data_IF_280112514320
#
_entry.id   IF_280112514320
#
_cell.length_a   1.000
_cell.length_b   1.000
_cell.length_c   1.000
_cell.angle_alpha   90.00
_cell.angle_beta   90.00
_cell.angle_gamma   90.00
#
_symmetry.space_group_name_H-M   'P 1'
#
loop_
_entity.id
_entity.type
_entity.pdbx_description
1 polymer ?
#
# COMPACT_ATOMS: atom_id res chain seq x y z
N UNK A 1 -13.55 -0.27 -15.65
CA UNK A 1 -12.44 -1.10 -14.64
C UNK A 1 -11.73 -0.18 -14.02
N UNK A 2 -12.51 -0.15 -12.77
CA UNK A 2 -10.92 0.39 -11.53
C UNK A 2 -9.66 -0.37 -11.39
N UNK A 3 -8.53 0.02 -10.82
CA UNK A 3 -7.51 -0.22 -10.16
C UNK A 3 -7.04 0.45 -9.52
N UNK A 4 -6.50 -0.23 -7.91
CA UNK A 4 -6.06 1.00 -7.19
C UNK A 4 -4.50 0.67 -6.97
N UNK A 5 -3.45 1.37 -7.14
CA UNK A 5 -2.28 1.28 -6.86
C UNK A 5 -1.89 1.78 -5.50
N UNK A 6 -1.32 1.26 -4.16
CA UNK A 6 -0.90 1.41 -3.11
C UNK A 6 0.60 1.34 -3.10
N UNK A 7 0.88 2.37 -2.12
CA UNK A 7 2.12 2.14 -1.89
C UNK A 7 2.42 2.28 -0.28
N UNK A 8 2.82 1.28 0.58
CA UNK A 8 3.13 1.62 1.84
C UNK A 8 4.98 2.66 2.21
N UNK A 9 4.86 3.61 2.50
CA UNK A 9 5.89 4.84 2.55
C UNK A 9 5.97 4.43 4.05
N UNK A 10 7.32 3.86 4.32
CA UNK A 10 7.49 4.09 5.51
C UNK A 10 9.49 3.35 5.43
N UNK A 11 9.69 3.58 7.23
CA UNK A 11 11.04 3.13 7.43
C UNK A 11 11.45 2.01 6.30
N UNK A 12 12.85 1.95 5.66
CA UNK A 12 13.15 0.59 5.31
C UNK A 12 14.04 -0.07 6.42
N UNK A 13 12.74 -0.35 7.39
CA UNK A 13 13.58 -1.51 8.22
C UNK A 13 13.33 -2.89 8.12
N UNK A 14 13.34 -3.24 7.01
CA UNK A 14 12.71 -5.10 7.15
C UNK A 14 14.56 -5.69 6.99
N UNK A 15 15.69 -5.14 6.70
CA UNK A 15 16.54 -6.01 6.89
C UNK A 15 16.82 -6.23 8.66
N UNK A 16 16.08 -5.51 9.41
CA UNK A 16 16.33 -5.59 10.79
C UNK A 16 15.57 -6.92 11.01
N UNK A 17 14.72 -7.36 10.84
CA UNK A 17 13.83 -8.89 10.80
C UNK A 17 15.14 -9.73 10.80
N UNK A 18 16.43 -9.20 9.11
CA UNK A 18 17.13 -10.48 9.17
C UNK A 18 18.75 -10.28 9.84
N UNK A 19 18.40 -9.83 11.51
CA UNK A 19 19.49 -9.24 11.76
C UNK A 19 20.97 -8.30 10.86
N UNK A 20 20.26 -7.21 10.42
CA UNK A 20 21.15 -6.67 9.82
C UNK A 20 20.71 -5.30 10.08
N UNK A 21 21.51 -4.60 10.86
CA UNK A 21 21.04 -3.00 11.70
C UNK A 21 21.19 -2.28 10.48
N UNK A 22 20.04 -1.32 10.48
CA UNK A 22 20.07 -0.34 8.92
C UNK A 22 20.10 1.28 10.06
N UNK A 23 20.95 1.92 9.94
CA UNK A 23 20.74 3.52 10.25
C UNK A 23 19.66 4.03 10.11
N UNK A 24 19.06 5.04 10.91
CA UNK A 24 17.96 6.06 10.85
C UNK A 24 17.80 6.37 9.12
N UNK A 25 18.86 6.77 8.93
CA UNK A 25 19.27 7.79 7.73
C UNK A 25 19.12 6.79 6.66
N UNK A 26 19.77 5.47 6.57
CA UNK A 26 19.64 4.58 5.38
C UNK A 26 18.10 4.59 4.93
N UNK A 27 17.64 3.54 5.97
CA UNK A 27 16.07 3.28 5.99
C UNK A 27 15.62 4.89 5.71
N UNK A 28 15.24 5.75 5.68
CA UNK A 28 14.85 7.37 4.84
C UNK A 28 14.93 7.20 3.81
N UNK A 29 16.45 7.17 3.62
CA UNK A 29 16.75 7.03 2.11
C UNK A 29 16.75 6.54 1.08
N UNK A 30 16.56 5.09 1.41
CA UNK A 30 16.07 3.96 0.95
C UNK A 30 14.40 4.19 0.15
N UNK A 31 13.99 4.57 1.25
CA UNK A 31 12.71 4.70 0.25
C UNK A 31 12.11 6.14 -0.21
N UNK A 32 13.04 6.94 0.16
CA UNK A 32 13.26 8.35 -0.52
C UNK A 32 13.12 8.30 -2.11
N UNK A 33 14.20 6.68 -2.20
CA UNK A 33 15.10 7.32 -3.62
C UNK A 33 13.89 6.14 -4.74
N UNK A 34 13.37 5.58 -3.85
CA UNK A 34 11.96 4.44 -4.50
C UNK A 34 10.71 5.30 -4.79
N UNK A 35 11.16 6.42 -3.86
CA UNK A 35 9.53 7.25 -4.33
C UNK A 35 9.74 8.09 -5.00
N UNK A 36 10.84 8.51 -5.37
CA UNK A 36 11.44 9.50 -6.24
C UNK A 36 11.20 8.40 -7.68
N UNK A 37 11.67 7.12 -7.68
CA UNK A 37 11.33 6.88 -9.06
C UNK A 37 9.98 6.64 -9.47
N UNK A 38 9.24 6.09 -8.76
CA UNK A 38 7.84 6.08 -8.15
C UNK A 38 7.17 7.06 -9.30
N UNK A 39 7.29 8.26 -8.45
CA UNK A 39 6.83 9.58 -8.90
C UNK A 39 6.92 9.54 -10.56
N UNK A 40 7.94 9.46 -10.53
CA UNK A 40 8.58 9.90 -12.10
C UNK A 40 7.64 8.93 -13.04
N UNK A 41 7.56 7.54 -12.77
CA UNK A 41 7.08 6.70 -13.79
C UNK A 41 4.95 6.78 -13.41
N UNK A 42 4.84 7.09 -12.75
CA UNK A 42 2.96 7.76 -11.94
C UNK A 42 3.03 9.21 -13.33
N UNK A 43 3.78 9.74 -12.43
CA UNK A 43 3.71 11.07 -13.59
C UNK A 43 3.09 10.96 -15.76
N UNK A 44 4.00 10.02 -15.91
CA UNK A 44 4.43 9.71 -17.13
C UNK A 44 3.26 9.19 -17.55
N UNK A 45 2.56 8.45 -16.74
CA UNK A 45 1.13 8.04 -16.93
C UNK A 45 -0.34 8.83 -16.21
N UNK A 46 0.05 9.88 -15.85
CA UNK A 46 -0.75 10.74 -15.26
C UNK A 46 -1.82 10.00 -14.34
N UNK A 47 -1.33 8.93 -13.44
CA UNK A 47 -2.12 7.82 -12.31
C UNK A 47 -1.98 8.82 -11.30
N UNK A 48 -3.07 8.13 -10.55
CA UNK A 48 -3.25 8.68 -9.05
C UNK A 48 -2.94 7.33 -8.41
N UNK A 49 -2.56 8.04 -7.66
CA UNK A 49 -1.91 6.57 -6.32
C UNK A 49 -2.42 6.72 -5.03
N UNK A 50 -2.31 5.89 -4.42
CA UNK A 50 -2.59 5.48 -2.43
C UNK A 50 -0.91 5.27 -1.94
N UNK A 51 -0.79 6.75 -1.02
CA UNK A 51 0.64 6.39 -0.16
C UNK A 51 -0.18 5.88 1.19
N UNK A 52 0.38 4.95 2.19
CA UNK A 52 -0.02 4.62 3.42
C UNK A 52 1.34 5.32 3.54
N UNK A 53 1.75 6.09 4.90
CA UNK A 53 2.42 6.57 5.13
C UNK A 53 2.40 6.43 6.55
N UNK A 54 3.71 6.70 7.20
CA UNK A 54 3.87 6.55 8.58
C UNK A 54 4.41 7.80 8.74
N UNK A 55 3.57 8.40 10.47
CA UNK A 55 4.09 9.43 10.64
C UNK A 55 5.50 9.67 10.94
N UNK A 56 5.96 8.92 11.34
CA UNK A 56 7.60 9.36 11.48
C UNK A 56 8.27 9.81 10.29
N UNK A 57 8.08 8.54 9.21
CA UNK A 57 8.70 8.76 7.62
C UNK A 57 8.29 10.75 7.15
N UNK A 58 6.69 11.12 7.49
CA UNK A 58 6.74 12.12 6.95
C UNK A 58 6.86 13.20 7.51
N UNK A 59 7.41 13.11 9.10
CA UNK A 59 7.91 14.54 9.67
C UNK A 59 9.77 14.56 8.95
N UNK A 60 10.34 13.13 8.73
CA UNK A 60 11.43 13.63 8.45
C UNK A 60 11.51 13.67 6.79
N UNK A 61 10.65 13.51 6.10
CA UNK A 61 10.67 13.90 4.58
C UNK A 61 9.91 14.77 4.03
N UNK A 62 9.72 15.63 4.80
CA UNK A 62 8.74 17.04 4.69
C UNK A 62 8.57 17.24 3.01
N UNK A 63 9.69 17.66 2.83
CA UNK A 63 9.63 18.20 1.22
C UNK A 63 9.25 16.94 0.06
N UNK A 64 9.93 15.50 0.44
CA UNK A 64 8.97 15.00 -0.92
C UNK A 64 7.61 14.58 -0.51
N UNK A 65 7.11 14.20 0.94
CA UNK A 65 5.52 14.29 1.49
C UNK A 65 5.27 15.54 0.66
N UNK A 66 5.17 16.27 0.38
CA UNK A 66 4.65 17.67 -0.49
C UNK A 66 4.23 17.43 -1.63
N UNK A 67 5.33 17.00 -2.61
CA UNK A 67 5.77 16.28 -3.97
C UNK A 67 4.52 15.56 -4.22
N UNK A 68 4.71 14.44 -3.00
CA UNK A 68 3.24 12.85 -2.87
C UNK A 68 2.27 13.22 -3.07
N UNK A 69 2.06 14.24 -1.86
CA UNK A 69 0.32 14.93 -2.23
C UNK A 69 -0.17 15.98 -2.83
N UNK A 70 0.95 16.26 -3.68
CA UNK A 70 0.49 16.98 -4.79
C UNK A 70 -0.32 16.22 -5.66
N UNK A 71 -0.98 15.24 -6.36
CA UNK A 71 -1.45 14.31 -7.20
C UNK A 71 -1.69 13.42 -6.70
N UNK A 72 -1.18 12.49 -5.41
CA UNK A 72 -1.55 11.23 -4.94
C UNK A 72 -2.43 11.62 -3.30
N UNK A 73 -2.94 10.46 -3.26
CA UNK A 73 -3.50 10.38 -1.74
C UNK A 73 -2.96 9.81 -0.65
N UNK A 74 -2.87 10.82 0.03
CA UNK A 74 -2.42 10.45 1.49
C UNK A 74 -3.12 9.60 2.10
N UNK A 75 -2.29 8.51 3.31
CA UNK A 75 -2.86 7.99 3.72
C UNK A 75 -2.23 7.18 5.30
N UNK A 76 -2.96 7.18 6.23
CA UNK A 76 -1.99 6.46 7.47
C UNK A 76 -1.50 5.43 7.55
N UNK A 77 -0.13 5.05 7.73
CA UNK A 77 0.57 3.46 7.88
C UNK A 77 0.69 3.79 9.66
N UNK A 78 0.03 4.10 10.71
CA UNK A 78 0.45 4.05 11.66
C UNK A 78 1.32 5.30 11.89
N UNK A 79 2.09 5.40 13.29
CA UNK A 79 2.88 6.39 13.66
C UNK A 79 4.61 5.85 12.79
N UNK A 80 5.08 4.77 13.60
CA UNK A 80 6.37 3.87 13.06
C UNK A 80 5.87 2.32 12.40
N UNK A 81 6.58 2.14 11.34
CA UNK A 81 6.86 0.50 11.05
C UNK A 81 7.52 -0.71 11.86
N UNK A 82 8.36 0.08 12.79
CA UNK A 82 9.22 -0.36 13.44
C UNK A 82 9.25 -1.99 13.94
N UNK A 83 9.74 -3.12 13.92
CA UNK A 83 9.07 -4.32 14.34
C UNK A 83 9.40 -3.85 16.29
N UNK A 84 9.93 -3.34 16.57
CA UNK A 84 10.70 -3.05 17.45
C UNK A 84 9.54 -1.82 18.77
N UNK A 85 9.05 -1.19 17.89
CA UNK A 85 7.91 -0.43 18.52
C UNK A 85 7.06 -1.69 19.12
N UNK A 86 6.60 -0.60 20.13
CA UNK A 86 5.18 -1.47 21.02
C UNK A 86 4.06 -0.36 20.07
N UNK A 87 3.43 -0.84 19.43
CA UNK A 87 2.11 -0.33 18.92
C UNK A 87 1.11 0.29 19.89
N UNK A 88 0.74 1.59 20.16
CA UNK A 88 -0.55 1.79 20.35
C UNK A 88 -1.48 2.27 19.49
N UNK A 89 -3.00 2.15 19.79
CA UNK A 89 -4.05 1.99 19.03
C UNK A 89 -3.61 4.07 18.76
N UNK A 90 -3.43 4.64 19.51
CA UNK A 90 -2.98 6.35 19.42
C UNK A 90 -2.07 6.83 18.51
N UNK A 91 -1.07 5.93 17.94
CA UNK A 91 -0.16 6.16 17.36
C UNK A 91 -0.93 6.35 15.97
N UNK A 92 -2.35 5.70 15.85
CA UNK A 92 -2.93 5.77 14.38
C UNK A 92 -3.57 6.91 14.20
N UNK A 93 -4.12 7.68 15.10
CA UNK A 93 -4.81 9.33 15.59
C UNK A 93 -3.33 10.55 15.67
N UNK A 94 -2.14 10.10 15.99
CA UNK A 94 -0.88 10.72 15.84
C UNK A 94 -0.97 10.79 14.55
N UNK A 95 -0.61 9.75 13.88
CA UNK A 95 0.36 9.92 12.05
C UNK A 95 -0.58 10.40 11.51
N UNK A 96 -2.64 10.19 12.04
CA UNK A 96 -3.15 10.88 10.67
C UNK A 96 -2.91 12.49 10.91
N UNK A 97 -3.01 13.63 12.71
CA UNK A 97 -2.85 14.70 12.68
C UNK A 97 -1.66 15.20 12.07
N UNK A 98 -0.26 14.48 12.06
CA UNK A 98 1.22 14.67 11.62
C UNK A 98 0.83 15.10 10.05
N UNK A 99 -0.05 13.82 9.72
CA UNK A 99 0.31 13.64 7.93
C UNK A 99 -0.68 14.81 7.27
N UNK A 100 -2.19 15.04 8.00
CA UNK A 100 -2.74 16.29 7.72
C UNK A 100 -2.35 17.71 8.04
N UNK A 101 -1.52 17.71 9.00
CA UNK A 101 -0.84 19.25 9.27
C UNK A 101 0.49 19.63 7.99
N UNK A 102 1.21 18.37 7.53
CA UNK A 102 2.27 18.51 6.92
C UNK A 102 1.79 18.41 5.29
N UNK A 103 0.68 17.93 4.80
CA UNK A 103 0.28 18.08 3.26
C UNK A 103 -1.05 18.80 3.03
N UNK A 104 -1.66 19.33 3.83
CA UNK A 104 -2.69 19.87 4.11
C UNK A 104 -4.15 19.01 3.37
N UNK A 105 -3.96 17.76 3.27
CA UNK A 105 -4.60 16.60 3.05
C UNK A 105 -5.65 16.30 4.11
N UNK A 106 -7.06 15.89 3.88
CA UNK A 106 -7.66 15.15 4.87
C UNK A 106 -7.03 13.14 4.98
N UNK A 107 -6.67 13.22 5.97
CA UNK A 107 -6.96 11.31 5.71
C UNK A 107 -7.62 10.57 6.68
N UNK A 108 -8.38 10.14 5.37
CA UNK A 108 -9.46 9.10 5.47
C UNK A 108 -8.97 7.71 5.64
N UNK A 109 -7.88 7.25 5.08
CA UNK A 109 -7.44 5.69 5.37
C UNK A 109 -6.23 5.30 5.84
N UNK A 110 -7.00 4.07 6.18
CA UNK A 110 -5.35 3.28 7.01
C UNK A 110 -4.86 1.97 6.12
N UNK A 111 -3.87 2.07 6.84
CA UNK A 111 -3.29 0.37 6.59
C UNK A 111 -2.47 0.14 7.55
N UNK A 112 -2.75 -1.00 8.45
CA UNK A 112 -2.00 -1.13 9.29
C UNK A 112 -0.51 -1.78 9.46
N UNK A 113 0.84 -1.28 10.03
CA UNK A 113 1.82 -1.58 9.56
C UNK A 113 1.89 -3.63 9.39
N UNK A 114 3.03 -3.91 8.73
CA UNK A 114 2.85 -5.16 8.86
C UNK A 114 1.86 -6.46 8.30
N UNK A 115 0.24 -6.04 8.15
CA UNK A 115 -1.10 -5.97 7.96
C UNK A 115 -1.31 -6.73 9.75
N UNK A 116 -0.70 -6.78 10.81
CA UNK A 116 -0.86 -6.80 12.18
C UNK A 116 -2.62 -7.16 12.57
N UNK A 117 -2.87 -8.09 13.09
CA UNK A 117 -4.51 -7.72 13.53
C UNK A 117 -4.64 -6.57 14.67
N UNK A 118 -5.30 -5.75 14.84
CA UNK A 118 -5.67 -4.80 15.77
C UNK A 118 -7.26 -4.10 15.88
N UNK A 119 -7.51 -3.49 17.15
CA UNK A 119 -8.96 -3.15 17.10
C UNK A 119 -9.05 -2.22 16.13
N UNK A 120 -10.46 -2.19 15.08
CA UNK A 120 -10.48 -0.80 14.27
C UNK A 120 -11.95 -0.22 14.87
N UNK A 121 -12.32 -0.74 16.19
CA UNK A 121 -13.19 -0.21 16.35
C UNK A 121 -13.09 1.88 16.55
N UNK A 122 -12.06 2.20 17.06
CA UNK A 122 -11.89 3.78 17.10
C UNK A 122 -11.72 4.72 16.02
N UNK A 123 -11.01 3.78 14.65
CA UNK A 123 -10.87 4.28 13.95
C UNK A 123 -12.04 5.03 13.18
N UNK A 124 -13.32 4.73 13.11
CA UNK A 124 -14.25 5.72 12.33
C UNK A 124 -14.68 7.00 13.27
N UNK A 125 -14.59 6.64 14.34
CA UNK A 125 -14.49 7.77 15.72
C UNK A 125 -13.56 8.63 15.07
N UNK A 126 -12.15 8.84 14.73
CA UNK A 126 -10.93 9.70 14.52
C UNK A 126 -11.52 10.12 12.94
N UNK A 127 -12.69 9.92 11.76
CA UNK A 127 -13.26 10.17 11.09
C UNK A 127 -11.90 9.31 10.04
N UNK A 128 -11.98 8.46 9.79
CA UNK A 128 -11.48 7.22 9.29
C UNK A 128 -12.51 6.76 8.60
N UNK A 129 -12.49 6.76 6.94
CA UNK A 129 -13.47 5.92 6.27
C UNK A 129 -13.27 4.79 5.64
N UNK A 130 -12.21 4.08 5.63
CA UNK A 130 -11.51 2.89 4.96
C UNK A 130 -10.15 2.41 5.61
N UNK A 131 -10.30 1.56 6.14
CA UNK A 131 -8.77 0.29 6.38
C UNK A 131 -8.61 -0.53 5.06
N UNK A 132 -7.14 -0.43 4.70
CA UNK A 132 -6.87 -1.52 3.60
C UNK A 132 -5.89 -2.40 4.63
N UNK A 133 -5.85 -2.83 5.49
CA UNK A 133 -5.12 -3.80 6.46
C UNK A 133 -5.31 -5.22 5.75
N UNK A 134 -6.50 -5.57 5.55
CA UNK A 134 -6.52 -6.94 5.34
C UNK A 134 -6.26 -7.94 3.87
N UNK A 135 -5.43 -8.79 4.04
CA UNK A 135 -5.12 -9.81 3.17
C UNK A 135 -5.85 -11.09 3.22
N UNK A 136 -6.87 -11.52 2.37
CA UNK A 136 -7.63 -12.66 2.48
C UNK A 136 -7.30 -13.66 1.92
N UNK A 137 -5.57 -14.43 2.18
CA UNK A 137 -5.37 -15.21 1.68
C UNK A 137 -4.72 -15.97 2.87
N UNK A 138 -3.96 -17.66 2.35
CA UNK A 138 -2.82 -18.23 3.55
C UNK A 138 -1.90 -17.97 2.96
N UNK A 139 -0.88 -17.60 3.81
CA UNK A 139 0.46 -16.80 3.33
C UNK A 139 1.47 -18.21 4.69
N UNK A 140 1.56 -19.26 3.98
CA UNK A 140 2.49 -20.07 5.17
C UNK A 140 3.37 -19.53 5.86
N UNK A 141 3.17 -19.72 7.02
CA UNK A 141 4.19 -19.28 8.43
C UNK A 141 3.84 -18.14 8.67
N UNK A 142 2.79 -17.20 8.07
CA UNK A 142 2.50 -15.43 8.55
C UNK A 142 1.26 -16.31 9.09
N UNK A 143 0.25 -16.14 8.08
CA UNK A 143 -2.00 -16.24 8.56
C UNK A 143 -2.02 -17.24 7.49
N UNK A 144 -3.68 -17.67 7.71
CA UNK A 144 -4.49 -17.96 7.17
C UNK A 144 -5.85 -17.18 7.45
N UNK A 145 -5.99 -16.27 6.31
CA UNK A 145 -7.32 -15.58 6.21
C UNK A 145 -7.70 -16.21 5.04
N UNK A 146 -8.15 -17.10 4.78
CA UNK A 146 -8.64 -17.66 3.58
C UNK A 146 -10.42 -17.69 3.85
N UNK A 147 -10.85 -17.65 5.15
CA UNK A 147 -12.18 -17.25 5.59
C UNK A 147 -12.93 -15.73 5.64
N UNK A 148 -11.77 -14.91 5.27
CA UNK A 148 -12.40 -13.24 5.60
C UNK A 148 -12.68 -13.04 3.84
N UNK A 149 -13.61 -12.23 3.43
CA UNK A 149 -14.41 -11.73 2.62
C UNK A 149 -13.66 -10.93 1.81
N UNK A 150 -13.29 -11.30 0.29
CA UNK A 150 -12.36 -10.79 -0.85
C UNK A 150 -12.83 -9.62 -1.23
N UNK A 151 -13.78 -8.96 -1.32
CA UNK A 151 -14.35 -8.34 -1.60
C UNK A 151 -14.65 -7.02 -0.76
N UNK A 152 -14.54 -5.71 -1.27
CA UNK A 152 -14.70 -4.52 -0.17
C UNK A 152 -16.20 -4.35 0.37
N UNK A 153 -16.03 -4.28 1.68
CA UNK A 153 -16.94 -4.77 2.42
C UNK A 153 -17.25 -3.78 3.50
N UNK A 154 -18.33 -3.92 4.62
CA UNK A 154 -17.99 -3.06 6.07
C UNK A 154 -17.55 -3.87 6.98
N UNK A 155 -16.38 -2.97 7.68
CA UNK A 155 -16.43 -3.90 9.12
C UNK A 155 -16.48 -2.64 9.93
N UNK A 156 -16.87 -3.12 11.11
CA UNK A 156 -17.03 -1.84 12.13
C UNK A 156 -17.04 -0.72 12.13
N UNK A 157 -17.95 -0.43 10.93
CA UNK A 157 -18.52 1.25 10.43
C UNK A 157 -17.25 1.87 9.24
N UNK A 158 -16.05 1.02 8.95
CA UNK A 158 -15.31 1.40 8.08
C UNK A 158 -15.83 0.57 6.72
N UNK A 159 -15.09 1.07 5.39
CA UNK A 159 -14.63 0.12 4.41
C UNK A 159 -13.81 -0.60 4.40
N UNK A 160 -13.73 -2.03 4.58
CA UNK A 160 -12.49 -2.93 4.56
C UNK A 160 -12.52 -2.75 3.09
N UNK A 161 -11.25 -2.29 2.28
CA UNK A 161 -10.63 -2.51 1.03
C UNK A 161 -9.58 -3.72 0.95
N UNK A 162 -9.58 -5.20 0.73
CA UNK A 162 -8.50 -5.79 0.96
C UNK A 162 -7.94 -5.97 -0.07
N UNK A 163 -6.70 -6.21 -0.25
CA UNK A 163 -5.60 -6.64 -1.29
C UNK A 163 -6.38 -7.77 -1.95
N UNK A 164 -5.56 -7.30 -2.87
CA UNK A 164 -6.36 -8.26 -4.09
C UNK A 164 -6.06 -9.58 -3.90
N UNK A 165 -6.58 -10.52 -4.51
CA UNK A 165 -6.45 -11.69 -4.50
C UNK A 165 -6.84 -12.70 -6.03
N UNK A 166 -6.73 -13.76 -6.50
CA UNK A 166 -7.07 -14.01 -7.40
C UNK A 166 -8.47 -15.22 -7.08
N UNK A 167 -10.02 -15.45 -7.89
CA UNK A 167 -10.94 -15.08 -7.59
C UNK A 167 -10.74 -16.87 -7.05
N UNK A 168 -10.38 -17.98 -7.45
CA UNK A 168 -10.44 -18.87 -7.01
C UNK A 168 -9.72 -19.70 -6.40
N UNK A 169 -8.50 -19.75 -6.20
CA UNK A 169 -7.35 -20.08 -5.77
C UNK A 169 -6.92 -19.24 -4.21
N UNK A 170 -7.53 -17.87 -4.53
CA UNK A 170 -6.98 -16.61 -3.03
C UNK A 170 -5.85 -16.33 -3.30
N UNK A 171 -4.93 -16.38 -4.24
CA UNK A 171 -3.36 -16.43 -4.51
C UNK A 171 -3.61 -14.83 -4.71
N UNK A 172 -2.20 -14.60 -3.52
CA UNK A 172 -2.09 -13.09 -3.36
C UNK A 172 -1.69 -11.92 -4.32
N UNK A 173 -2.54 -11.38 -5.08
CA UNK A 173 -1.58 -10.26 -6.20
C UNK A 173 -1.21 -9.39 -5.65
N UNK A 174 -0.01 -9.10 -5.12
CA UNK A 174 1.16 -7.91 -3.94
C UNK A 174 2.30 -8.21 -4.22
N UNK A 175 3.17 -7.26 -3.77
CA UNK A 175 4.75 -7.14 -3.76
C UNK A 175 5.72 -8.22 -4.29
N UNK A 176 5.36 -9.71 -3.05
CA UNK A 176 6.56 -10.99 -3.30
C UNK A 176 5.44 -11.38 -4.73
N UNK A 177 4.74 -11.67 -5.11
CA UNK A 177 3.83 -12.36 -6.39
C UNK A 177 4.29 -11.90 -7.04
N UNK A 178 4.55 -9.80 -7.21
CA UNK A 178 4.78 -9.41 -8.30
C UNK A 178 6.44 -9.43 -8.52
N UNK A 179 7.02 -9.85 -7.93
CA UNK A 179 8.64 -10.10 -7.77
C UNK A 179 8.98 -11.31 -8.49
N UNK A 180 8.21 -12.48 -7.74
CA UNK A 180 8.65 -13.62 -8.14
C UNK A 180 8.23 -14.64 -9.32
N UNK A 181 6.79 -13.90 -10.02
CA UNK A 181 5.90 -14.70 -10.52
C UNK A 181 6.69 -13.51 -12.19
N UNK A 182 6.22 -14.30 -13.16
CA UNK A 182 6.21 -13.97 -14.67
C UNK A 182 5.68 -12.73 -14.34
N UNK A 183 6.33 -11.67 -14.94
CA UNK A 183 5.59 -10.25 -14.90
C UNK A 183 4.07 -10.51 -16.26
N UNK A 184 4.50 -11.13 -16.98
CA UNK A 184 3.12 -11.04 -18.20
C UNK A 184 1.95 -12.03 -17.50
N UNK A 185 2.35 -12.76 -16.45
CA UNK A 185 1.22 -14.02 -15.89
C UNK A 185 0.90 -13.18 -14.87
N UNK A 186 1.64 -12.00 -14.20
CA UNK A 186 1.01 -11.67 -12.70
C UNK A 186 -0.24 -10.66 -13.33
N UNK A 187 0.87 -9.93 -14.56
CA UNK A 187 -0.49 -8.55 -15.26
C UNK A 187 -1.68 -9.06 -15.66
N UNK A 188 -2.00 -10.76 -16.28
CA UNK A 188 -2.91 -11.43 -16.94
C UNK A 188 -3.40 -11.53 -15.49
N UNK A 189 -2.95 -12.20 -14.44
CA UNK A 189 -3.89 -12.40 -13.18
C UNK A 189 -4.52 -11.56 -12.84
N UNK A 190 -3.76 -10.12 -12.66
CA UNK A 190 -4.59 -8.94 -12.02
C UNK A 190 -5.84 -8.45 -12.84
N UNK A 191 -5.52 -8.73 -14.35
CA UNK A 191 -6.59 -8.30 -15.36
C UNK A 191 -7.76 -9.01 -15.18
N UNK A 192 -7.62 -10.59 -14.98
CA UNK A 192 -8.56 -11.57 -14.83
C UNK A 192 -8.91 -11.53 -13.17
N UNK A 193 -8.51 -11.05 -12.76
CA UNK A 193 -9.46 -11.21 -10.90
C UNK A 193 -10.21 -9.61 -11.27
N UNK A 194 -9.56 -8.55 -12.21
CA UNK A 194 -10.87 -7.49 -12.14
C UNK A 194 -11.29 -7.79 -12.90
N UNK A 195 -11.79 -7.97 -14.13
CA UNK A 195 -12.93 -8.78 -14.74
C UNK A 195 -13.72 -9.42 -14.28
N UNK A 196 -13.27 -10.09 -13.13
CA UNK A 196 -14.23 -10.61 -12.19
C UNK A 196 -14.70 -10.36 -10.86
N UNK A 197 -14.17 -8.87 -10.49
CA UNK A 197 -14.47 -9.02 -9.52
C UNK A 197 -14.99 -7.47 -9.39
N UNK A 198 -14.67 -6.78 -10.56
CA UNK A 198 -14.58 -5.20 -10.78
C UNK A 198 -14.34 -4.40 -9.55
N UNK A 199 -12.44 -5.17 -9.37
CA UNK A 199 -11.78 -4.49 -8.20
C UNK A 199 -10.72 -5.19 -8.21
N UNK A 200 -9.76 -4.31 -7.97
CA UNK A 200 -8.29 -4.60 -8.09
C UNK A 200 -7.47 -3.45 -7.25
N UNK A 201 -7.08 -3.97 -6.13
CA UNK A 201 -6.03 -3.24 -5.49
C UNK A 201 -4.81 -3.92 -5.25
N UNK A 202 -3.48 -3.36 -5.74
CA UNK A 202 -2.32 -3.58 -5.23
C UNK A 202 -1.71 -2.70 -4.42
N UNK A 203 -0.24 -3.47 -3.80
CA UNK A 203 0.27 -2.51 -2.26
C UNK A 203 1.88 -3.19 -3.31
N UNK A 204 2.59 -2.27 -2.79
CA UNK A 204 4.18 -2.23 -2.92
C UNK A 204 4.66 -1.14 -1.82
N UNK A 205 5.93 -1.51 -2.12
CA UNK A 205 7.01 -0.78 -0.93
C UNK A 205 7.77 0.57 -1.56
N UNK A 206 7.42 1.46 -1.46
CA UNK A 206 8.73 2.28 -1.86
C UNK A 206 10.33 2.12 -2.29
N UNK A 207 10.86 1.17 -1.14
CA UNK A 207 12.35 0.71 -0.88
C UNK A 207 12.19 -0.23 -2.09
N UNK A 208 11.14 -0.70 -2.37
CA UNK A 208 11.35 -2.29 -3.45
C UNK A 208 11.77 -1.44 -4.65
N UNK A 209 11.92 -0.44 -5.27
CA UNK A 209 12.22 0.64 -5.89
C UNK A 209 13.32 1.02 -5.95
N UNK A 210 14.18 1.12 -4.99
CA UNK A 210 15.78 1.37 -4.61
C UNK A 210 16.39 0.12 -5.15
N UNK A 211 17.74 0.63 -5.19
CA UNK A 211 18.80 -0.59 -5.26
C UNK A 211 18.79 -1.45 -4.06
N UNK A 212 18.66 -2.60 -3.83
CA UNK A 212 18.75 -3.40 -2.93
C UNK A 212 20.07 -4.43 -2.23
N UNK A 213 21.12 -3.99 -3.48
CA UNK A 213 21.69 -5.08 -3.51
C UNK A 213 22.76 -5.06 -2.13
N UNK A 214 22.78 -3.73 -1.49
CA UNK A 214 23.72 -3.79 -0.05
C UNK A 214 23.50 -4.63 0.85
N UNK A 215 21.77 -5.17 1.09
CA UNK A 215 21.28 -5.01 2.24
C UNK A 215 21.24 -6.92 2.01
N UNK A 216 21.28 -7.31 3.40
CA UNK A 216 21.08 -8.59 3.69
C UNK A 216 19.58 -9.57 3.70
N UNK A 217 19.10 -9.65 2.57
CA UNK A 217 17.52 -9.92 2.34
C UNK A 217 17.20 -11.10 2.14
N UNK A 218 16.55 -12.07 2.02
CA UNK A 218 16.09 -13.57 1.52
C UNK A 218 16.16 -12.90 -0.33
N UNK A 219 16.36 -14.18 -0.87
CA UNK A 219 16.56 -14.09 -2.59
C UNK A 219 15.32 -13.33 -3.05
N UNK A 220 14.07 -14.31 -2.56
CA UNK A 220 12.71 -13.91 -2.73
C UNK A 220 12.17 -12.24 -2.48
N UNK A 221 12.92 -11.65 -1.78
CA UNK A 221 12.41 -9.85 -1.09
C UNK A 221 13.60 -9.17 -2.23
N UNK A 222 14.64 -9.67 -2.78
CA UNK A 222 15.32 -8.61 -3.38
C UNK A 222 15.86 -9.38 -4.60
N UNK A 223 15.34 -10.37 -5.12
CA UNK A 223 15.15 -10.89 -6.68
C UNK A 223 15.03 -9.85 -7.88
N UNK A 224 14.04 -9.13 -7.91
CA UNK A 224 13.83 -7.72 -8.48
C UNK A 224 13.78 -6.75 -7.71
N UNK A 225 14.48 -5.91 -7.81
CA UNK A 225 14.76 -4.66 -7.38
C UNK A 225 14.76 -3.39 -8.44
N UNK A 226 14.81 -2.03 -7.74
CA UNK A 226 15.18 -0.61 -8.48
C UNK A 226 14.53 -0.90 -9.56
N UNK A 227 15.58 -0.14 -10.83
CA UNK A 227 14.92 -0.15 -11.97
C UNK A 227 14.09 -1.69 -12.80
N UNK A 228 14.36 -3.08 -12.62
CA UNK A 228 13.60 -3.67 -12.77
C UNK A 228 12.63 -4.06 -12.44
N UNK A 229 12.02 -3.57 -11.23
CA UNK A 229 11.44 -3.58 -10.51
C UNK A 229 10.25 -2.54 -10.79
N UNK A 230 11.00 -0.99 -11.13
CA UNK A 230 10.43 -0.13 -11.94
C UNK A 230 9.81 -0.21 -13.20
N UNK A 231 10.83 -1.18 -14.18
CA UNK A 231 10.26 -1.66 -15.46
C UNK A 231 8.95 -2.61 -15.56
N UNK A 232 9.05 -3.58 -14.48
CA UNK A 232 8.03 -4.82 -14.41
C UNK A 232 6.80 -3.17 -13.97
N UNK A 233 6.59 -2.21 -13.13
CA UNK A 233 5.67 -1.92 -12.93
C UNK A 233 5.38 -1.07 -14.39
N UNK A 234 5.97 -0.62 -15.28
CA UNK A 234 5.80 -0.02 -16.29
C UNK A 234 5.19 -0.74 -17.33
N UNK A 235 5.43 -2.27 -17.59
CA UNK A 235 4.71 -3.22 -18.08
C UNK A 235 3.09 -3.10 -17.78
N UNK A 236 2.97 -3.19 -16.38
CA UNK A 236 2.10 -3.72 -15.69
C UNK A 236 0.56 -2.12 -15.78
N UNK A 237 1.25 -1.26 -16.26
CA UNK A 237 0.68 -0.13 -16.29
C UNK A 237 -0.38 0.37 -17.30
N UNK A 238 1.04 -0.04 -18.33
CA UNK A 238 0.58 -0.15 -19.62
C UNK A 238 -0.37 -1.60 -20.53
N UNK A 239 0.15 -2.76 -19.75
CA UNK A 239 -0.75 -3.93 -19.88
C UNK A 239 -2.32 -3.56 -19.42
N UNK A 240 -2.58 -3.06 -18.28
CA UNK A 240 -4.46 -2.92 -17.80
C UNK A 240 -4.69 -1.38 -18.27
N UNK A 241 -3.75 -0.09 -19.02
CA UNK A 241 -4.39 0.91 -19.85
C UNK A 241 -5.17 0.44 -21.15
N UNK A 242 -3.85 -0.31 -21.68
CA UNK A 242 -4.35 -1.19 -23.23
C UNK A 242 -5.50 -2.04 -23.21
N UNK A 243 -6.12 -2.34 -22.19
CA UNK A 243 -7.22 -3.15 -22.02
C UNK A 243 -8.75 -2.52 -20.89
N UNK A 244 -8.46 -0.90 -21.01
CA UNK A 244 -9.33 -0.12 -20.51
C UNK A 244 -9.76 0.04 -18.83
N UNK A 245 -8.57 -0.20 -18.74
CA UNK A 245 -8.61 0.16 -16.64
C UNK A 245 -7.81 0.91 -16.61
N UNK A 246 -8.48 1.91 -15.85
CA UNK A 246 -7.73 3.85 -15.22
C UNK A 246 -7.93 3.22 -14.19
N UNK A 247 -6.88 4.15 -13.31
CA UNK A 247 -6.03 3.82 -12.16
C UNK A 247 -6.98 5.28 -11.29
N UNK A 248 -7.33 4.81 -9.80
CA UNK A 248 -7.86 5.94 -8.77
C UNK A 248 -7.19 5.77 -7.47
N UNK A 249 -7.47 6.69 -6.52
CA UNK A 249 -6.56 6.54 -4.85
C UNK A 249 -8.10 5.69 -4.06
N UNK A 250 -7.04 5.16 -3.04
CA UNK A 250 -8.29 4.02 -2.41
C UNK A 250 -9.70 5.22 -2.11
N UNK A 251 -9.14 6.36 -1.33
CA UNK A 251 -10.46 7.36 -1.03
C UNK A 251 -11.58 7.33 -2.45
N UNK A 252 -10.86 7.74 -3.59
CA UNK A 252 -12.06 7.75 -4.84
C UNK A 252 -12.78 6.82 -5.06
N UNK A 253 -12.06 5.55 -4.89
CA UNK A 253 -12.55 4.18 -5.02
C UNK A 253 -13.78 4.24 -4.25
N UNK A 254 -13.29 4.27 -2.43
CA UNK A 254 -14.51 4.19 -1.81
C UNK A 254 -15.89 5.10 -1.61
N UNK A 255 -15.42 6.34 -1.92
CA UNK A 255 -16.47 7.55 -2.36
C UNK A 255 -17.48 7.87 -3.34
N UNK A 256 -16.48 7.00 -4.54
CA UNK A 256 -17.75 6.73 -5.82
C UNK A 256 -18.24 5.30 -5.71
N UNK A 257 -17.57 4.02 -5.61
CA UNK A 257 -18.10 2.95 -6.59
C UNK A 257 -19.07 2.34 -4.77
N UNK A 258 -18.76 2.58 -3.44
CA UNK A 258 -19.75 2.73 -2.24
C UNK A 258 -20.07 3.47 -1.48
N UNK A 259 -21.16 4.42 -2.40
CA UNK A 259 -21.19 5.98 -1.72
C UNK A 259 -22.29 5.72 -0.92
N UNK A 260 -23.15 4.29 -0.33
CA UNK A 260 -24.17 3.74 0.30
C UNK A 260 -23.38 3.92 2.15
N UNK A 261 -22.57 3.92 1.67
CA UNK A 261 -21.35 3.70 2.99
C UNK A 261 -20.96 4.81 3.56
N UNK A 262 -20.84 5.84 2.45
CA UNK A 262 -19.70 7.38 3.04
C UNK A 262 -20.96 8.09 3.75
N UNK A 263 -22.28 8.23 3.48
CA UNK A 263 -23.20 8.28 4.60
C UNK A 263 -23.83 7.84 5.20
N UNK A 264 -23.06 7.04 6.23
CA UNK A 264 -23.53 6.27 7.36
C UNK A 264 -22.10 6.74 8.55
N UNK A 265 -21.26 7.73 7.99
CA UNK A 265 -20.03 8.32 8.74
C UNK A 265 -20.37 9.63 8.94
N UNK A 266 -21.46 10.29 8.31
CA UNK A 266 -21.67 11.70 8.85
C UNK A 266 -22.59 11.90 9.72
#
# INVERSE_FOLDING_TARGET
MKAVLSFDLEEFDIPEEYGQKVSVQDQMEVSARGTDALLNLLDRYGIPATFFTTGHYARENRPLMARVAARHEIASHALYHSPFHDFQIEDVRESKEILEALTGQEVVGFRMPRLKPFDLSKLAAWGFEYDASLNPTWLPGRYNLLHENPQPHIREGLIELPSSTTPLLRFPLFWLSFKNLPVRLFAWLCYRTLRKRDFLILYFHPWEFASLAAYQLPSYVKRVDGERLLARLDFLIRYLQKRGVTFTTSRDYCRREMPQIADLSR
#
